data_IF_630792363859
#
_entry.id   IF_630792363859
#
_cell.length_a   1.000
_cell.length_b   1.000
_cell.length_c   1.000
_cell.angle_alpha   90.00
_cell.angle_beta   90.00
_cell.angle_gamma   90.00
#
_symmetry.space_group_name_H-M   'P 1'
#
loop_
_entity.id
_entity.type
_entity.pdbx_description
1 polymer ?
#
# COMPACT_ATOMS: atom_id res chain seq x y z
N UNK A 1 75.90 17.23 -7.92
CA UNK A 1 74.14 16.98 -7.59
C UNK A 1 74.62 15.69 -6.43
N UNK A 2 74.41 16.04 -5.15
CA UNK A 2 74.58 15.00 -3.86
C UNK A 2 73.25 14.01 -4.47
N UNK A 3 73.32 12.97 -4.98
CA UNK A 3 72.20 11.93 -4.59
C UNK A 3 71.63 11.55 -2.98
N UNK A 4 70.95 12.10 -2.53
CA UNK A 4 70.75 11.50 -0.93
C UNK A 4 69.52 10.07 -1.67
N UNK A 5 70.46 9.14 -1.07
CA UNK A 5 69.11 8.00 -1.09
C UNK A 5 68.46 8.04 -0.09
N UNK A 6 67.25 7.29 -0.54
CA UNK A 6 65.92 7.17 0.79
C UNK A 6 66.89 6.03 1.59
N UNK A 7 66.63 6.42 3.33
CA UNK A 7 66.83 5.63 4.31
C UNK A 7 65.97 4.66 4.60
N UNK A 8 66.42 3.59 4.83
CA UNK A 8 66.19 2.24 5.08
C UNK A 8 64.50 2.26 6.12
N UNK A 9 64.88 3.05 7.21
CA UNK A 9 63.71 4.08 8.32
C UNK A 9 62.54 4.63 7.47
N UNK A 10 62.76 5.72 6.70
CA UNK A 10 61.88 6.42 5.82
C UNK A 10 61.18 5.20 4.75
N UNK A 11 61.41 4.08 4.40
CA UNK A 11 60.70 3.10 3.71
C UNK A 11 59.76 2.46 4.51
N UNK A 12 60.36 2.27 5.84
CA UNK A 12 59.81 1.18 6.84
C UNK A 12 58.42 2.23 7.58
N UNK A 13 58.42 3.79 8.10
CA UNK A 13 57.41 4.59 8.27
C UNK A 13 56.36 4.92 7.49
N UNK A 14 57.19 5.01 6.13
CA UNK A 14 56.04 4.86 5.05
C UNK A 14 55.09 3.85 4.52
N UNK A 15 55.81 2.91 4.64
CA UNK A 15 54.79 1.39 5.02
C UNK A 15 53.80 1.41 5.91
N UNK A 16 53.92 1.38 6.79
CA UNK A 16 53.36 1.63 8.58
C UNK A 16 52.14 2.59 8.11
N UNK A 17 52.45 3.98 7.79
CA UNK A 17 51.24 4.57 7.41
C UNK A 17 50.71 4.68 6.50
N UNK A 18 50.72 3.76 5.12
CA UNK A 18 50.02 3.44 4.37
C UNK A 18 49.33 2.13 4.08
N UNK A 19 49.70 1.39 5.38
CA UNK A 19 48.76 0.43 6.15
C UNK A 19 47.88 0.92 6.80
N UNK A 20 48.40 1.80 7.82
CA UNK A 20 46.96 2.59 8.37
C UNK A 20 46.07 3.12 7.53
N UNK A 21 47.03 4.01 6.61
CA UNK A 21 45.60 4.46 5.64
C UNK A 21 44.52 3.45 4.77
N UNK A 22 45.18 2.09 4.37
CA UNK A 22 44.60 1.25 3.93
C UNK A 22 43.30 0.58 4.92
N UNK A 23 43.67 0.36 5.84
CA UNK A 23 42.98 0.09 6.67
C UNK A 23 41.62 1.08 7.19
N UNK A 24 41.74 2.03 7.26
CA UNK A 24 40.62 3.52 7.47
C UNK A 24 40.16 3.47 6.47
N UNK A 25 40.30 3.31 5.33
CA UNK A 25 39.84 3.63 3.99
C UNK A 25 38.94 1.92 3.82
N UNK A 26 39.18 1.08 3.80
CA UNK A 26 38.62 -0.16 3.76
C UNK A 26 37.06 -0.05 4.92
N UNK A 27 37.50 0.72 6.07
CA UNK A 27 36.74 0.62 7.28
C UNK A 27 35.41 1.55 6.25
N UNK A 28 35.79 3.12 6.21
CA UNK A 28 34.69 3.86 5.34
C UNK A 28 34.06 3.22 4.51
N UNK A 29 34.74 2.61 3.43
CA UNK A 29 34.20 2.10 2.57
C UNK A 29 32.96 0.44 2.99
N UNK A 30 33.36 -0.07 3.98
CA UNK A 30 32.33 -0.58 4.59
C UNK A 30 31.25 0.05 5.24
N UNK A 31 31.73 0.55 6.14
CA UNK A 31 30.51 1.58 6.77
C UNK A 31 29.90 1.94 5.55
N UNK A 32 30.12 2.60 4.69
CA UNK A 32 29.04 3.48 3.54
C UNK A 32 28.37 2.41 3.05
N UNK A 33 29.11 1.26 2.78
CA UNK A 33 28.17 0.26 1.85
C UNK A 33 27.20 -0.43 2.54
N UNK A 34 27.14 -0.13 4.04
CA UNK A 34 26.20 -0.90 4.79
C UNK A 34 25.12 -0.05 5.07
N UNK A 35 25.71 1.60 5.19
CA UNK A 35 24.39 2.94 5.31
C UNK A 35 23.80 2.40 4.20
N UNK A 36 24.72 2.21 2.96
CA UNK A 36 23.74 2.21 1.75
C UNK A 36 22.76 1.67 1.33
N UNK A 37 23.19 0.50 2.14
CA UNK A 37 22.37 -0.89 2.12
C UNK A 37 20.91 -1.00 2.87
N UNK A 38 21.13 0.06 4.08
CA UNK A 38 19.90 -0.11 5.02
C UNK A 38 18.71 1.56 4.52
N UNK A 39 19.80 2.31 4.02
CA UNK A 39 19.05 3.55 3.61
C UNK A 39 18.53 2.86 2.32
N UNK A 40 19.04 2.25 1.48
CA UNK A 40 17.67 1.37 -0.10
C UNK A 40 16.98 0.84 0.56
N UNK A 41 16.89 -0.04 1.64
CA UNK A 41 15.81 -1.03 2.08
C UNK A 41 14.89 -0.10 2.75
N UNK A 42 15.49 1.52 3.69
CA UNK A 42 13.73 1.77 3.88
C UNK A 42 13.21 2.69 2.69
N UNK A 43 13.95 2.96 2.13
CA UNK A 43 13.62 3.96 0.64
C UNK A 43 12.20 2.46 0.13
N UNK A 44 12.78 1.71 -0.15
CA UNK A 44 11.88 0.30 -0.49
C UNK A 44 10.46 0.58 -0.31
N UNK A 45 10.58 0.55 1.28
CA UNK A 45 9.31 0.18 2.41
C UNK A 45 8.69 1.49 2.29
N UNK A 46 9.44 2.71 2.33
CA UNK A 46 8.39 3.71 2.23
C UNK A 46 8.32 3.86 0.36
N UNK A 47 8.55 3.91 -0.29
CA UNK A 47 7.82 4.01 -1.89
C UNK A 47 6.39 2.67 -1.98
N UNK A 48 6.73 1.46 -1.34
CA UNK A 48 5.78 0.18 -1.26
C UNK A 48 4.43 1.03 -0.30
N UNK A 49 4.72 2.04 0.72
CA UNK A 49 3.43 2.30 1.45
C UNK A 49 3.18 3.73 0.85
N UNK A 50 4.07 4.45 -0.15
CA UNK A 50 3.08 5.92 -0.80
C UNK A 50 2.30 5.25 -1.87
N UNK A 51 2.68 4.15 -2.23
CA UNK A 51 2.45 3.84 -3.60
C UNK A 51 0.93 3.00 -3.02
N UNK A 52 1.00 2.25 -2.46
CA UNK A 52 -0.28 1.58 -1.99
C UNK A 52 -1.23 2.73 -1.42
N UNK A 53 -0.56 3.36 -0.90
CA UNK A 53 -1.32 4.79 -0.28
C UNK A 53 -2.61 5.24 -1.32
N UNK A 54 -1.42 5.65 -2.47
CA UNK A 54 -2.24 6.55 -3.55
C UNK A 54 -2.97 5.68 -4.29
N UNK A 55 -2.80 4.67 -4.44
CA UNK A 55 -3.82 4.04 -5.41
C UNK A 55 -5.04 3.19 -4.76
N UNK A 56 -4.64 2.90 -3.75
CA UNK A 56 -6.53 3.25 -2.45
C UNK A 56 -6.92 4.40 -2.40
N UNK A 57 -6.22 5.69 -2.17
CA UNK A 57 -6.86 6.72 -2.14
C UNK A 57 -7.45 7.14 -3.03
N UNK A 58 -7.08 6.57 -4.48
CA UNK A 58 -7.28 6.85 -5.90
C UNK A 58 -8.93 6.23 -5.90
N UNK A 59 -8.82 4.76 -5.69
CA UNK A 59 -9.87 4.06 -5.73
C UNK A 59 -11.21 4.76 -4.90
N UNK A 60 -10.57 4.99 -4.02
CA UNK A 60 -11.80 5.46 -2.46
C UNK A 60 -12.73 6.71 -3.24
N UNK A 61 -11.64 7.44 -4.11
CA UNK A 61 -11.88 9.26 -4.23
C UNK A 61 -12.99 8.80 -5.52
N UNK A 62 -12.78 7.05 -6.50
CA UNK A 62 -13.91 6.97 -7.84
C UNK A 62 -14.62 6.14 -7.15
N UNK A 63 -15.17 6.19 -5.68
CA UNK A 63 -15.70 5.12 -5.17
C UNK A 63 -17.23 5.42 -6.05
N UNK A 64 -18.38 4.70 -6.62
CA UNK A 64 -19.68 4.70 -7.24
C UNK A 64 -20.28 4.20 -6.78
N UNK A 65 -21.39 5.00 -6.19
CA UNK A 65 -22.80 4.70 -5.53
C UNK A 65 -23.64 3.58 -6.31
N UNK A 66 -23.00 2.52 -6.66
CA UNK A 66 -24.48 1.57 -7.64
C UNK A 66 -24.67 0.03 -6.66
N UNK A 67 -25.58 -0.23 -7.13
CA UNK A 67 -25.66 -1.91 -6.26
C UNK A 67 -25.03 -2.57 -7.31
N UNK A 68 -24.42 -3.05 -6.22
CA UNK A 68 -23.55 -4.53 -6.83
C UNK A 68 -24.37 -5.80 -6.84
N UNK A 69 -23.87 -6.61 -7.71
CA UNK A 69 -24.71 -8.05 -7.66
C UNK A 69 -22.78 -9.15 -7.22
N UNK A 70 -24.00 -10.27 -6.42
CA UNK A 70 -22.67 -11.57 -6.08
C UNK A 70 -22.78 -12.37 -7.21
N UNK A 71 -21.40 -13.34 -7.40
CA UNK A 71 -21.37 -14.06 -8.33
C UNK A 71 -22.59 -14.91 -8.94
N UNK A 72 -23.67 -14.68 -8.10
CA UNK A 72 -24.52 -15.66 -8.07
C UNK A 72 -25.37 -14.65 -8.77
N UNK A 73 -25.52 -13.06 -8.55
CA UNK A 73 -26.75 -12.31 -9.89
C UNK A 73 -27.53 -11.55 -8.53
N UNK A 74 -27.30 -12.19 -7.43
CA UNK A 74 -28.15 -11.66 -6.51
C UNK A 74 -27.67 -10.40 -5.85
N UNK A 75 -28.43 -9.00 -5.45
CA UNK A 75 -28.14 -7.98 -4.91
C UNK A 75 -27.86 -7.74 -3.69
N UNK A 76 -26.51 -7.79 -3.53
CA UNK A 76 -25.46 -6.96 -2.43
C UNK A 76 -26.05 -6.36 -1.54
N UNK A 77 -26.15 -6.49 -0.02
CA UNK A 77 -26.48 -5.73 0.86
C UNK A 77 -25.62 -4.19 0.99
N UNK A 78 -25.47 -3.95 0.07
CA UNK A 78 -24.63 -2.65 0.17
C UNK A 78 -23.53 -2.38 -1.30
N UNK A 79 -23.41 -0.67 -1.44
CA UNK A 79 -22.31 -0.22 -2.57
C UNK A 79 -21.04 -0.47 -2.15
N UNK A 80 -21.29 -0.50 -0.66
CA UNK A 80 -19.66 -0.33 0.09
C UNK A 80 -19.84 -1.44 1.49
N UNK A 81 -18.86 -2.34 0.85
CA UNK A 81 -19.40 -4.28 1.95
C UNK A 81 -18.23 -4.23 2.74
N UNK A 82 -18.03 -4.27 3.98
CA UNK A 82 -16.65 -4.74 4.91
C UNK A 82 -17.24 -5.41 6.03
N UNK A 83 -16.89 -6.53 6.32
CA UNK A 83 -17.38 -7.62 7.49
C UNK A 83 -16.13 -7.76 8.65
N UNK A 84 -16.30 -7.60 9.23
CA UNK A 84 -15.21 -7.68 10.75
C UNK A 84 -14.03 -8.91 10.49
N UNK A 85 -15.37 -9.68 9.42
CA UNK A 85 -14.47 -11.77 10.06
C UNK A 85 -13.34 -11.49 9.06
N UNK A 86 -13.63 -11.21 7.63
CA UNK A 86 -12.79 -10.99 6.54
C UNK A 86 -11.91 -10.04 6.50
N UNK A 87 -12.31 -9.02 7.15
CA UNK A 87 -10.92 -8.36 7.40
C UNK A 87 -10.72 -7.57 5.29
N UNK A 88 -12.23 -7.48 4.98
CA UNK A 88 -11.90 -6.78 3.50
C UNK A 88 -12.84 -5.56 3.46
N UNK A 89 -12.57 -4.68 1.74
CA UNK A 89 -13.00 -3.85 1.65
C UNK A 89 -13.42 -3.83 -0.13
N UNK A 90 -15.00 -4.20 -0.55
CA UNK A 90 -14.99 -4.28 -1.37
C UNK A 90 -15.91 -3.18 -1.62
N UNK A 91 -16.04 -2.53 -3.09
CA UNK A 91 -16.64 -1.35 -3.26
C UNK A 91 -16.84 -1.00 -5.27
N UNK A 92 -17.48 -0.94 -6.17
CA UNK A 92 -17.58 -0.17 -7.28
C UNK A 92 -16.49 0.99 -7.46
N UNK A 93 -15.60 1.36 -8.20
CA UNK A 93 -15.11 2.52 -8.26
C UNK A 93 -14.93 2.91 -10.12
N UNK A 94 -15.29 3.98 -10.56
CA UNK A 94 -14.94 4.30 -11.95
C UNK A 94 -13.34 4.44 -11.94
N UNK A 95 -12.53 3.35 -13.03
CA UNK A 95 -11.60 3.52 -13.61
C UNK A 95 -11.72 4.11 -15.49
N UNK A 96 -10.57 5.08 -15.29
CA UNK A 96 -10.86 5.66 -16.84
C UNK A 96 -11.06 4.51 -18.17
N UNK A 97 -11.62 4.44 -18.41
CA UNK A 97 -11.52 3.63 -19.56
C UNK A 97 -10.94 3.88 -20.98
N UNK A 98 -9.48 3.01 -22.01
CA UNK A 98 -9.76 2.94 -22.57
C UNK A 98 -10.06 2.73 -24.02
N UNK A 99 -11.49 1.86 -23.92
CA UNK A 99 -11.96 1.90 -24.94
C UNK A 99 -13.76 2.36 -24.52
N UNK A 100 -14.78 2.38 -25.09
CA UNK A 100 -15.63 2.92 -25.10
C UNK A 100 -16.77 1.82 -25.01
N UNK A 101 -15.71 0.62 -25.33
CA UNK A 101 -16.86 -0.80 -25.23
C UNK A 101 -16.40 -1.61 -23.75
N UNK A 102 -15.67 -1.09 -22.65
CA UNK A 102 -15.42 -1.44 -21.63
C UNK A 102 -15.98 -0.78 -20.65
N UNK A 103 -16.94 -1.58 -19.67
CA UNK A 103 -17.20 -0.45 -18.32
C UNK A 103 -16.06 0.28 -18.12
N UNK A 104 -16.72 1.57 -17.67
CA UNK A 104 -15.74 2.07 -16.69
C UNK A 104 -15.69 1.75 -15.63
N UNK A 105 -16.77 1.29 -14.66
CA UNK A 105 -17.19 1.12 -13.09
C UNK A 105 -16.36 -0.12 -13.00
N UNK A 106 -15.69 -0.47 -12.24
CA UNK A 106 -14.86 -1.91 -12.09
C UNK A 106 -15.20 -2.36 -10.54
N UNK A 107 -15.37 -3.74 -9.99
CA UNK A 107 -15.49 -3.66 -8.58
C UNK A 107 -14.14 -3.93 -8.43
N UNK A 108 -13.55 -3.70 -7.16
CA UNK A 108 -12.11 -3.63 -6.36
C UNK A 108 -12.53 -4.34 -5.05
N UNK A 109 -11.48 -4.95 -4.46
CA UNK A 109 -11.72 -5.89 -3.42
C UNK A 109 -10.07 -5.52 -2.74
N UNK A 110 -10.24 -4.85 -1.92
CA UNK A 110 -8.65 -4.80 -0.68
C UNK A 110 -9.02 -5.88 0.21
N UNK A 111 -8.27 -6.79 0.35
CA UNK A 111 -7.86 -7.83 0.95
C UNK A 111 -6.81 -8.18 1.91
N UNK A 112 -6.58 -8.51 3.36
CA UNK A 112 -5.37 -9.31 3.70
C UNK A 112 -4.86 -10.61 3.06
N UNK A 113 -4.24 -11.25 1.90
CA UNK A 113 -3.74 -12.84 1.38
C UNK A 113 -3.03 -13.69 2.20
N UNK A 114 -2.69 -14.03 3.26
CA UNK A 114 -1.67 -14.32 4.23
C UNK A 114 -0.84 -13.29 4.69
N UNK A 115 0.14 -12.98 4.56
CA UNK A 115 0.70 -11.48 5.17
C UNK A 115 0.88 -10.44 4.37
N UNK A 116 0.33 -10.47 2.85
CA UNK A 116 -0.26 -9.76 2.03
C UNK A 116 -1.22 -8.72 1.80
N UNK A 117 -1.12 -7.41 1.85
CA UNK A 117 -2.54 -6.53 1.90
C UNK A 117 -2.21 -6.60 0.12
N UNK A 118 -3.38 -6.83 -0.03
CA UNK A 118 -3.84 -6.98 -1.47
C UNK A 118 -5.03 -6.22 -2.32
N UNK A 119 -4.80 -5.54 -3.29
CA UNK A 119 -6.14 -5.65 -4.18
C UNK A 119 -6.21 -6.61 -5.42
N UNK A 120 -7.74 -7.16 -5.51
CA UNK A 120 -8.39 -7.54 -6.51
C UNK A 120 -9.21 -6.63 -7.46
N UNK A 121 -8.64 -6.49 -8.63
CA UNK A 121 -9.92 -5.91 -9.56
C UNK A 121 -10.62 -6.84 -10.38
N UNK A 122 -11.97 -6.64 -10.86
CA UNK A 122 -12.57 -7.47 -11.53
C UNK A 122 -12.85 -6.60 -12.83
N UNK A 123 -12.93 -7.20 -13.85
CA UNK A 123 -12.88 -6.80 -14.93
C UNK A 123 -14.14 -6.08 -15.22
N UNK A 124 -15.28 -6.64 -14.39
CA UNK A 124 -16.55 -5.67 -14.30
C UNK A 124 -16.96 -5.23 -12.74
N UNK A 125 -17.92 -4.50 -12.97
CA UNK A 125 -18.69 -4.63 -11.60
C UNK A 125 -19.83 -5.50 -10.93
N UNK A 126 -19.67 -6.13 -11.89
CA UNK A 126 -20.43 -7.57 -11.83
C UNK A 126 -19.70 -8.48 -12.13
N UNK A 127 -18.97 -9.11 -11.77
CA UNK A 127 -18.17 -10.41 -12.02
C UNK A 127 -19.23 -11.39 -12.13
N UNK A 128 -18.76 -12.22 -13.21
CA UNK A 128 -19.39 -13.94 -13.27
C UNK A 128 -18.82 -14.94 -12.50
N UNK A 129 -17.32 -14.76 -12.09
CA UNK A 129 -16.61 -15.92 -11.30
C UNK A 129 -15.73 -15.05 -10.32
N UNK A 130 -15.65 -15.10 -9.25
CA UNK A 130 -14.97 -14.89 -8.42
C UNK A 130 -13.38 -14.80 -8.34
N UNK A 131 -12.85 -15.40 -9.65
CA UNK A 131 -11.48 -15.81 -9.77
C UNK A 131 -11.11 -15.18 -11.00
N UNK A 132 -12.26 -14.29 -11.55
CA UNK A 132 -11.97 -12.87 -12.95
C UNK A 132 -11.75 -11.86 -12.54
N UNK A 133 -10.56 -11.79 -11.70
CA UNK A 133 -9.80 -10.55 -11.29
C UNK A 133 -8.61 -10.22 -12.05
N UNK A 134 -7.82 -8.98 -11.98
CA UNK A 134 -6.09 -8.85 -11.67
C UNK A 134 -5.60 -8.20 -10.48
N UNK A 135 -4.75 -8.95 -9.97
CA UNK A 135 -4.49 -9.26 -8.53
C UNK A 135 -3.37 -8.06 -8.31
N UNK A 136 -2.97 -7.22 -7.64
CA UNK A 136 -1.96 -6.26 -7.21
C UNK A 136 -1.64 -6.16 -5.64
N UNK A 137 -0.87 -6.35 -5.33
CA UNK A 137 0.25 -6.49 -4.08
C UNK A 137 0.19 -5.77 -3.93
N UNK A 138 0.12 -5.11 -2.57
CA UNK A 138 0.44 -3.55 -2.32
C UNK A 138 1.30 -3.65 -1.57
N UNK A 139 1.25 -4.23 -0.37
CA UNK A 139 2.25 -4.30 0.64
C UNK A 139 1.99 -5.64 1.19
N UNK A 140 3.72 -6.03 1.75
CA UNK A 140 4.25 -7.10 2.09
C UNK A 140 4.13 -6.83 3.27
N UNK A 141 4.11 -8.54 4.11
CA UNK A 141 4.48 -8.44 5.73
C UNK A 141 3.46 -7.56 6.52
N UNK A 142 2.35 -7.05 6.06
CA UNK A 142 1.36 -6.74 6.94
C UNK A 142 0.32 -7.56 8.10
N UNK A 143 0.27 -7.15 9.39
CA UNK A 143 -0.27 -8.32 10.24
C UNK A 143 -1.50 -7.04 11.03
N UNK A 144 -2.37 -7.47 11.61
CA UNK A 144 -2.92 -6.76 12.42
C UNK A 144 -3.75 -6.17 11.43
N UNK A 145 -4.40 -6.18 10.19
CA UNK A 145 -5.49 -5.10 9.63
C UNK A 145 -6.31 -5.09 10.07
N UNK A 146 -6.97 -4.07 10.01
CA UNK A 146 -8.16 -3.78 10.53
C UNK A 146 -8.85 -2.43 9.59
N UNK A 147 -10.03 -2.49 9.15
CA UNK A 147 -10.73 -1.47 8.48
C UNK A 147 -12.03 -0.84 9.09
N UNK A 148 -12.11 0.68 8.97
CA UNK A 148 -12.92 0.90 10.43
C UNK A 148 -13.78 1.89 9.51
N UNK A 149 -15.03 2.18 9.61
CA UNK A 149 -16.27 3.71 8.97
C UNK A 149 -16.70 4.24 10.16
N UNK A 150 -16.70 5.64 9.54
CA UNK A 150 -16.62 6.81 10.31
C UNK A 150 -18.38 6.72 9.89
N UNK A 151 -19.62 7.07 10.77
CA UNK A 151 -20.49 7.71 10.40
C UNK A 151 -21.42 7.68 11.81
N UNK A 152 -21.76 9.08 11.89
CA UNK A 152 -22.52 10.08 13.01
C UNK A 152 -21.58 9.76 14.06
N UNK A 153 -20.34 10.26 13.82
CA UNK A 153 -19.41 10.53 14.77
C UNK A 153 -18.70 9.34 15.67
N UNK A 154 -19.46 7.98 14.95
CA UNK A 154 -18.71 6.84 15.56
C UNK A 154 -17.88 6.16 14.26
N UNK A 155 -16.72 5.19 15.11
CA UNK A 155 -16.57 4.46 13.77
C UNK A 155 -16.88 3.18 14.58
N UNK A 156 -17.32 2.37 13.07
CA UNK A 156 -17.47 1.26 12.76
C UNK A 156 -16.87 0.24 13.07
N UNK A 157 -16.59 -1.47 12.77
CA UNK A 157 -15.53 -2.49 12.20
C UNK A 157 -15.87 -2.90 10.89
N UNK A 158 -17.54 -2.60 10.71
CA UNK A 158 -18.34 -3.40 9.57
C UNK A 158 -18.82 -1.80 8.85
N UNK A 159 -19.18 -2.05 7.55
CA UNK A 159 -20.03 -1.51 6.42
C UNK A 159 -20.81 -2.46 5.77
N UNK A 160 -22.21 -2.43 5.46
CA UNK A 160 -22.74 -1.39 6.41
C UNK A 160 -23.25 -1.84 7.38
N UNK A 161 -23.52 -1.00 8.56
CA UNK A 161 -23.97 -1.06 9.86
C UNK A 161 -25.36 -1.43 10.33
N UNK A 162 -26.39 -0.94 9.48
CA UNK A 162 -27.61 -1.50 9.05
C UNK A 162 -28.24 -1.47 7.74
N UNK A 163 -29.80 -1.68 7.53
CA UNK A 163 -30.40 -1.06 6.17
C UNK A 163 -30.38 0.12 5.67
N UNK A 164 -29.86 0.83 6.70
CA UNK A 164 -30.33 2.68 6.56
C UNK A 164 -29.15 3.03 5.66
N UNK A 165 -27.87 2.21 6.30
CA UNK A 165 -26.58 2.86 5.23
C UNK A 165 -26.37 1.82 4.45
N UNK A 166 -26.81 0.72 3.97
CA UNK A 166 -26.73 -0.15 2.80
C UNK A 166 -26.44 0.51 1.42
N UNK A 167 -27.08 1.64 1.38
CA UNK A 167 -27.30 2.78 0.24
C UNK A 167 -26.10 3.79 0.19
N UNK A 168 -25.80 3.90 1.08
CA UNK A 168 -24.84 5.00 1.90
C UNK A 168 -22.98 4.60 1.98
N UNK A 169 -22.85 5.76 1.68
CA UNK A 169 -21.40 5.94 1.64
C UNK A 169 -20.50 6.02 3.32
N UNK A 170 -19.99 5.89 3.70
CA UNK A 170 -19.49 6.12 5.37
C UNK A 170 -18.61 7.52 4.85
N UNK A 171 -18.67 8.41 5.69
CA UNK A 171 -17.85 10.07 5.69
C UNK A 171 -16.28 9.58 5.34
N UNK A 172 -15.98 8.47 6.71
CA UNK A 172 -14.30 8.07 6.11
C UNK A 172 -13.96 6.57 6.39
N UNK A 173 -13.09 6.16 5.42
CA UNK A 173 -12.49 4.73 5.80
C UNK A 173 -11.62 5.26 6.29
N UNK A 174 -11.08 4.23 7.53
CA UNK A 174 -9.77 4.37 8.40
C UNK A 174 -9.41 2.46 7.88
N UNK A 175 -7.42 2.93 7.71
CA UNK A 175 -7.42 1.01 7.59
C UNK A 175 -5.96 1.56 8.24
N UNK A 176 -6.31 0.34 9.68
CA UNK A 176 -4.63 0.39 10.32
C UNK A 176 -4.32 -0.94 10.30
N UNK A 177 -2.95 -0.97 10.45
CA UNK A 177 -1.87 -2.09 10.27
C UNK A 177 -0.71 -2.38 11.18
N UNK A 178 -0.40 -3.52 10.90
CA UNK A 178 1.32 -3.42 11.35
C UNK A 178 2.16 -3.61 10.69
N UNK A 179 3.29 -3.52 10.12
CA UNK A 179 4.43 -3.50 9.29
C UNK A 179 5.59 -3.12 10.03
N UNK A 180 6.75 -3.92 9.97
CA UNK A 180 8.34 -3.81 10.20
C UNK A 180 8.31 -3.11 11.46
N UNK A 181 7.89 -3.41 12.30
CA UNK A 181 7.80 -2.80 13.68
C UNK A 181 6.82 -1.62 14.05
N UNK A 182 5.75 -1.02 13.50
CA UNK A 182 5.48 0.26 13.54
C UNK A 182 3.86 -0.32 12.82
N UNK A 183 3.04 0.72 13.86
CA UNK A 183 1.88 1.15 13.14
C UNK A 183 1.67 1.82 12.34
N UNK A 184 0.61 2.06 11.36
CA UNK A 184 -0.03 2.50 10.28
C UNK A 184 -1.16 2.49 10.09
N UNK A 185 -1.58 4.48 9.97
CA UNK A 185 -3.04 4.37 10.24
C UNK A 185 -3.36 5.40 8.65
N UNK A 186 -3.86 5.02 8.13
CA UNK A 186 -4.70 5.73 6.81
C UNK A 186 -6.01 5.93 7.07
N UNK A 187 -6.14 7.54 6.79
CA UNK A 187 -7.62 7.57 6.44
C UNK A 187 -7.97 8.40 5.45
N UNK A 188 -9.00 7.55 4.75
CA UNK A 188 -9.62 8.09 3.23
C UNK A 188 -10.71 8.90 3.34
N UNK A 189 -11.16 9.74 2.35
CA UNK A 189 -12.23 10.39 2.57
C UNK A 189 -12.76 9.89 0.72
N UNK A 190 -14.30 9.21 1.09
CA UNK A 190 -14.85 8.71 -0.36
C UNK A 190 -15.35 10.37 -1.13
N UNK A 191 -15.07 11.14 -0.80
CA UNK A 191 -15.14 12.49 -1.83
C UNK A 191 -16.80 12.02 -2.08
N UNK A 192 -17.87 12.26 -1.22
CA UNK A 192 -19.28 11.73 -1.27
C UNK A 192 -20.21 13.13 -2.39
N UNK A 193 -19.64 14.60 -2.55
CA UNK A 193 -19.98 15.53 -3.41
C UNK A 193 -20.21 15.33 -4.73
N UNK A 194 -19.43 13.82 -5.59
CA UNK A 194 -19.86 13.99 -6.55
C UNK A 194 -20.98 12.23 -6.91
N UNK A 195 -21.37 11.74 -5.74
CA UNK A 195 -22.49 10.71 -5.48
C UNK A 195 -23.45 11.49 -5.37
N UNK A 196 -23.84 12.67 -5.02
CA UNK A 196 -25.17 12.87 -4.37
C UNK A 196 -25.84 14.30 -5.28
N UNK A 197 -25.25 14.00 -6.48
CA UNK A 197 -25.74 14.91 -7.42
C UNK A 197 -27.03 14.26 -8.65
N UNK A 198 -27.63 13.48 -8.40
CA UNK A 198 -28.61 12.60 -9.46
C UNK A 198 -29.71 12.36 -8.22
#
# INVERSE_FOLDING_TARGET
>A
MNKKGFTLIEVLVSLVILAIIAVISSNILKSSLETERITSEQLESIKELSLASSIIRRDVRQLVNVNSRDFYGNNENGTLISEINTQNLIFNTSIKSISDQISPIKRVEYILDGNNFIKKQFFSSNPFSPDDYTKIELIKNVSNLTISFLHKDTWHQSWPINLETSKKIPVLIKIEFFKDNKNYSWILDPNITHALQN
#
